data_IF_551875735936
#
_entry.id   IF_551875735936
#
_cell.length_a   1.000
_cell.length_b   1.000
_cell.length_c   1.000
_cell.angle_alpha   90.00
_cell.angle_beta   90.00
_cell.angle_gamma   90.00
#
_symmetry.space_group_name_H-M   'P 1'
#
loop_
_entity.id
_entity.type
_entity.pdbx_description
1 polymer ?
#
# COMPACT_ATOMS: atom_id res chain seq x y z
N UNK A 1 -26.47 -1.91 -33.08
CA UNK A 1 -26.31 -2.25 -31.56
C UNK A 1 -26.91 -0.94 -30.75
N UNK A 2 -26.79 0.01 -31.16
CA UNK A 2 -27.79 1.21 -30.65
C UNK A 2 -29.29 0.65 -30.02
N UNK A 3 -30.01 0.91 -31.35
CA UNK A 3 -31.37 -0.06 -31.25
C UNK A 3 -31.71 -0.99 -30.25
N UNK A 4 -30.72 -1.73 -30.01
CA UNK A 4 -30.80 -3.32 -29.66
C UNK A 4 -30.90 -2.89 -27.83
N UNK A 5 -29.36 -1.99 -27.55
CA UNK A 5 -29.34 -1.18 -26.31
C UNK A 5 -30.39 -0.79 -25.60
N UNK A 6 -30.94 0.39 -26.59
CA UNK A 6 -32.31 0.96 -25.99
C UNK A 6 -33.67 0.18 -25.88
N UNK A 7 -33.85 -1.00 -26.16
CA UNK A 7 -35.02 -1.81 -26.36
C UNK A 7 -34.48 -2.97 -25.01
N UNK A 8 -33.26 -3.26 -24.45
CA UNK A 8 -33.39 -3.47 -23.56
C UNK A 8 -32.90 -2.55 -22.43
N UNK A 9 -32.75 -1.12 -22.28
CA UNK A 9 -33.08 -0.91 -20.88
C UNK A 9 -34.27 -0.35 -20.77
N UNK A 10 -35.34 -0.35 -21.88
CA UNK A 10 -36.75 -0.20 -21.53
C UNK A 10 -37.39 -1.25 -20.61
N UNK A 11 -37.02 -2.43 -21.48
CA UNK A 11 -37.32 -3.75 -21.11
C UNK A 11 -36.92 -3.78 -19.80
N UNK A 12 -35.83 -3.63 -19.55
CA UNK A 12 -35.49 -4.18 -17.83
C UNK A 12 -36.24 -2.70 -17.14
N UNK A 13 -36.42 -1.45 -17.53
CA UNK A 13 -37.51 -0.86 -16.70
C UNK A 13 -38.99 -1.23 -16.31
N UNK A 14 -39.13 -1.82 -17.31
CA UNK A 14 -40.93 -2.66 -17.34
C UNK A 14 -40.51 -3.37 -16.86
N UNK A 15 -40.00 -3.98 -16.73
CA UNK A 15 -39.85 -6.04 -15.86
C UNK A 15 -40.33 -5.15 -14.49
N UNK A 16 -41.12 -6.37 -13.79
CA UNK A 16 -41.46 -6.64 -12.81
C UNK A 16 -40.03 -6.85 -11.63
N UNK A 17 -40.62 -7.04 -10.42
CA UNK A 17 -39.54 -7.44 -9.32
C UNK A 17 -39.05 -8.75 -9.72
N UNK A 18 -40.14 -9.45 -9.83
CA UNK A 18 -40.08 -11.40 -10.13
C UNK A 18 -39.50 -11.23 -11.44
N UNK A 19 -39.21 -11.16 -12.35
CA UNK A 19 -39.04 -10.72 -13.75
C UNK A 19 -37.16 -10.44 -13.49
N UNK A 20 -36.77 -9.49 -12.58
CA UNK A 20 -35.73 -8.86 -12.52
C UNK A 20 -35.09 -10.26 -11.53
N UNK A 21 -35.51 -10.73 -10.88
CA UNK A 21 -35.12 -11.83 -9.57
C UNK A 21 -34.04 -12.71 -9.98
N UNK A 22 -34.71 -13.31 -11.24
CA UNK A 22 -33.89 -13.76 -11.74
C UNK A 22 -32.80 -13.68 -12.10
N UNK A 23 -32.36 -12.29 -12.89
CA UNK A 23 -30.99 -11.70 -13.73
C UNK A 23 -30.18 -11.67 -12.60
N UNK A 24 -31.26 -11.06 -10.91
CA UNK A 24 -30.36 -11.01 -10.25
C UNK A 24 -29.69 -12.08 -9.46
N UNK A 25 -30.38 -13.15 -9.49
CA UNK A 25 -29.91 -14.22 -8.75
C UNK A 25 -28.72 -14.71 -9.97
N UNK A 26 -29.02 -14.84 -11.17
CA UNK A 26 -27.92 -15.33 -11.85
C UNK A 26 -26.46 -14.45 -12.04
N UNK A 27 -26.85 -12.79 -11.71
CA UNK A 27 -25.50 -11.66 -11.66
C UNK A 27 -24.54 -12.10 -10.15
N UNK A 28 -25.80 -12.80 -9.26
CA UNK A 28 -25.16 -12.95 -7.88
C UNK A 28 -24.08 -14.42 -7.95
N UNK A 29 -24.53 -15.05 -8.41
CA UNK A 29 -23.67 -17.05 -9.16
C UNK A 29 -22.77 -16.41 -10.04
N UNK A 30 -23.18 -15.62 -10.99
CA UNK A 30 -22.08 -15.51 -11.88
C UNK A 30 -20.79 -14.32 -11.07
N UNK A 31 -21.59 -13.51 -10.10
CA UNK A 31 -20.01 -12.79 -9.13
C UNK A 31 -19.13 -13.68 -8.67
N UNK A 32 -20.09 -14.80 -7.80
CA UNK A 32 -19.28 -15.89 -7.07
C UNK A 32 -18.17 -16.54 -8.08
N UNK A 33 -19.06 -17.40 -9.43
CA UNK A 33 -18.01 -17.41 -10.02
C UNK A 33 -16.57 -16.72 -10.32
N UNK A 34 -16.90 -15.61 -10.95
CA UNK A 34 -16.13 -14.95 -10.95
C UNK A 34 -14.81 -14.91 -9.98
N UNK A 35 -15.47 -14.34 -8.24
CA UNK A 35 -14.37 -14.10 -6.90
C UNK A 35 -13.95 -15.32 -6.93
N UNK A 36 -14.34 -16.91 -7.22
CA UNK A 36 -13.73 -18.42 -7.00
C UNK A 36 -12.64 -17.84 -7.85
N UNK A 37 -12.95 -17.90 -9.54
CA UNK A 37 -11.85 -18.28 -10.75
C UNK A 37 -10.97 -17.04 -9.97
N UNK A 38 -10.99 -15.81 -9.47
CA UNK A 38 -9.55 -14.62 -9.36
C UNK A 38 -9.20 -14.94 -8.07
N UNK A 39 -9.68 -16.21 -7.45
CA UNK A 39 -8.62 -16.25 -6.39
C UNK A 39 -7.81 -17.20 -6.66
N UNK A 40 -8.03 -18.51 -7.42
CA UNK A 40 -7.18 -19.06 -8.24
C UNK A 40 -6.37 -18.59 -9.12
N UNK A 41 -6.74 -17.14 -9.85
CA UNK A 41 -6.07 -16.56 -10.86
C UNK A 41 -4.81 -15.43 -10.13
N UNK A 42 -4.08 -15.46 -10.01
CA UNK A 42 -2.44 -14.73 -9.83
C UNK A 42 -2.23 -14.12 -10.99
N UNK A 43 -3.08 -13.39 -11.62
CA UNK A 43 -2.05 -11.94 -12.54
C UNK A 43 -0.61 -12.30 -12.22
N UNK A 44 0.46 -12.29 -13.16
CA UNK A 44 1.54 -12.03 -13.09
C UNK A 44 0.98 -10.76 -12.89
N UNK A 45 2.59 -10.65 -10.96
CA UNK A 45 2.08 -9.50 -10.42
C UNK A 45 2.87 -8.51 -11.67
N UNK A 46 2.22 -7.63 -12.54
CA UNK A 46 3.45 -7.08 -13.25
C UNK A 46 4.18 -5.88 -12.57
N UNK A 47 5.59 -6.96 -12.60
CA UNK A 47 6.41 -6.15 -11.44
C UNK A 47 6.67 -5.06 -11.04
N UNK A 48 6.38 -4.79 -10.15
CA UNK A 48 6.56 -3.41 -9.32
C UNK A 48 7.05 -2.54 -10.36
N UNK A 49 5.82 -1.43 -11.10
CA UNK A 49 6.79 -0.54 -12.04
C UNK A 49 7.75 0.10 -10.84
N UNK A 50 9.50 0.08 -11.72
CA UNK A 50 10.10 1.16 -11.13
C UNK A 50 9.74 2.46 -10.68
N UNK A 51 9.51 2.92 -9.33
CA UNK A 51 9.27 4.39 -9.39
C UNK A 51 10.06 5.00 -9.65
N UNK A 52 9.26 5.86 -10.44
CA UNK A 52 10.17 6.80 -10.53
C UNK A 52 11.05 7.76 -9.92
N UNK A 53 12.51 7.71 -9.97
CA UNK A 53 12.98 8.59 -9.43
C UNK A 53 12.87 9.63 -8.85
N UNK A 54 12.28 10.71 -9.30
CA UNK A 54 12.01 11.96 -9.59
C UNK A 54 10.58 11.90 -8.82
N UNK A 55 9.78 11.07 -8.54
CA UNK A 55 8.29 11.40 -7.74
C UNK A 55 8.46 11.44 -6.34
N UNK A 56 7.82 12.16 -6.18
CA UNK A 56 7.95 12.38 -4.09
C UNK A 56 7.66 10.75 -3.83
N UNK A 57 8.51 11.27 -2.60
CA UNK A 57 8.26 10.01 -1.98
C UNK A 57 7.46 9.99 -0.55
N UNK A 58 6.38 8.46 -0.23
CA UNK A 58 5.76 8.59 -0.20
C UNK A 58 5.62 9.10 1.74
N UNK A 59 5.29 9.96 2.49
CA UNK A 59 5.71 10.10 4.00
C UNK A 59 5.61 8.72 4.41
N UNK A 60 5.93 8.46 5.83
CA UNK A 60 5.95 7.46 6.73
C UNK A 60 4.45 8.13 7.53
N UNK A 61 3.40 6.56 7.79
CA UNK A 61 2.44 6.46 8.86
C UNK A 61 3.18 7.14 9.79
N UNK A 62 2.01 7.24 10.99
CA UNK A 62 2.01 7.50 12.01
C UNK A 62 2.52 6.69 12.94
N UNK A 63 2.28 5.11 12.43
CA UNK A 63 3.01 3.85 12.64
C UNK A 63 4.39 3.98 12.80
N UNK A 64 4.35 4.01 11.37
CA UNK A 64 6.23 4.52 10.86
C UNK A 64 6.86 5.41 11.66
N UNK A 65 6.51 6.63 12.38
CA UNK A 65 6.75 7.57 12.86
C UNK A 65 7.04 6.99 14.18
N UNK A 66 6.04 6.31 15.18
CA UNK A 66 6.13 5.37 16.29
C UNK A 66 7.71 4.24 15.99
N UNK A 67 7.50 3.80 14.86
CA UNK A 67 8.58 2.60 14.71
C UNK A 67 9.57 3.21 14.85
N UNK A 68 10.19 4.01 14.09
CA UNK A 68 11.56 5.47 14.29
C UNK A 68 12.04 5.19 15.33
N UNK A 69 10.90 5.93 16.02
CA UNK A 69 11.48 6.14 17.54
C UNK A 69 11.71 5.03 18.64
N UNK A 70 11.22 3.97 18.73
CA UNK A 70 11.23 2.67 19.14
C UNK A 70 11.86 1.49 18.88
N UNK A 71 12.15 1.67 17.21
CA UNK A 71 12.78 0.29 17.01
C UNK A 71 14.49 0.50 17.37
N UNK A 72 14.70 1.29 16.91
CA UNK A 72 16.22 1.37 18.09
C UNK A 72 16.36 0.91 20.03
N UNK A 73 15.07 1.53 19.97
CA UNK A 73 15.38 1.10 21.91
C UNK A 73 15.22 -0.30 22.17
N UNK A 74 14.40 -1.02 21.18
CA UNK A 74 14.18 -2.09 21.66
C UNK A 74 15.30 -3.03 21.23
N UNK A 75 16.19 -2.78 19.80
CA UNK A 75 17.29 -3.25 19.23
C UNK A 75 18.57 -2.98 20.37
N UNK A 76 18.80 -2.00 21.27
CA UNK A 76 19.51 -1.18 22.36
C UNK A 76 19.39 -2.43 23.57
N UNK A 77 18.23 -2.76 23.67
CA UNK A 77 17.94 -3.72 24.67
C UNK A 77 17.86 -4.94 25.13
N UNK A 78 17.31 -5.56 23.56
CA UNK A 78 17.95 -7.06 23.21
C UNK A 78 18.58 -6.89 21.45
N UNK A 79 20.05 -6.52 21.74
CA UNK A 79 20.89 -6.96 20.69
C UNK A 79 20.98 -8.33 20.29
N UNK A 80 20.63 -8.09 19.06
CA UNK A 80 20.50 -9.44 18.16
C UNK A 80 18.92 -9.78 18.19
N UNK A 81 18.04 -9.23 18.69
CA UNK A 81 16.49 -9.64 17.90
C UNK A 81 16.40 -9.36 16.44
N UNK A 82 15.86 -10.62 15.90
CA UNK A 82 15.44 -9.98 14.59
C UNK A 82 14.60 -9.29 14.15
N UNK A 83 14.71 -8.44 12.95
CA UNK A 83 13.62 -7.51 12.54
C UNK A 83 12.08 -7.78 12.78
N UNK A 84 11.87 -8.81 12.00
CA UNK A 84 10.77 -9.30 11.88
C UNK A 84 9.50 -9.45 13.46
N UNK A 85 10.47 -10.03 14.25
CA UNK A 85 10.41 -9.75 15.98
C UNK A 85 10.15 -8.64 16.61
N UNK A 86 11.09 -7.58 16.38
CA UNK A 86 10.65 -5.88 16.51
C UNK A 86 9.44 -5.31 16.24
N UNK A 87 9.21 -5.60 14.74
CA UNK A 87 8.18 -5.14 14.14
C UNK A 87 7.32 -5.97 14.53
N UNK A 88 6.86 -7.13 14.79
CA UNK A 88 5.66 -7.68 15.73
C UNK A 88 5.47 -6.96 17.06
N UNK A 89 6.46 -6.49 18.14
CA UNK A 89 6.38 -5.98 19.11
C UNK A 89 6.32 -4.61 19.24
N UNK A 90 6.64 -4.15 17.93
CA UNK A 90 6.40 -2.42 18.08
C UNK A 90 4.49 -2.32 17.76
N UNK A 91 3.68 -3.71 17.15
CA UNK A 91 2.77 -3.34 15.99
C UNK A 91 1.45 -3.84 17.39
N UNK A 92 2.15 -4.39 18.73
CA UNK A 92 1.41 -5.22 19.53
C UNK A 92 1.12 -3.78 20.43
N UNK A 93 3.10 -3.04 20.92
CA UNK A 93 2.47 -1.74 21.42
C UNK A 93 1.95 -0.80 20.69
N UNK A 94 1.65 -0.63 19.36
CA UNK A 94 1.01 0.13 18.97
C UNK A 94 -0.24 0.18 18.90
N UNK A 95 -0.94 -1.16 18.96
CA UNK A 95 -2.43 -1.10 18.68
C UNK A 95 -2.86 -1.06 20.53
N UNK A 96 -2.13 -1.60 21.57
CA UNK A 96 -2.14 -1.27 23.05
C UNK A 96 -2.27 0.45 23.56
N UNK A 97 -1.50 1.09 22.93
CA UNK A 97 -1.65 2.72 22.67
C UNK A 97 -2.41 3.39 22.89
N UNK A 98 -2.85 4.02 23.64
CA UNK A 98 -4.07 4.94 23.50
C UNK A 98 -4.53 5.79 22.57
N UNK A 99 -5.72 6.26 21.84
CA UNK A 99 -5.80 6.99 20.46
C UNK A 99 -5.48 8.51 21.03
N UNK A 100 -4.99 8.60 22.24
CA UNK A 100 -4.33 10.32 22.45
C UNK A 100 -2.70 10.32 22.51
N UNK A 101 -2.14 8.59 22.75
CA UNK A 101 -0.73 8.41 22.68
C UNK A 101 -0.71 7.98 21.00
N UNK A 102 -1.59 7.79 20.52
CA UNK A 102 -1.40 7.90 18.73
C UNK A 102 -1.31 9.41 18.03
N UNK A 103 -2.02 9.86 18.30
CA UNK A 103 -2.40 11.15 18.04
C UNK A 103 -1.60 12.20 17.35
N UNK A 104 -0.58 12.37 18.55
CA UNK A 104 0.38 13.45 18.36
C UNK A 104 0.99 12.74 17.22
N UNK A 105 1.19 11.58 16.71
CA UNK A 105 1.89 10.79 15.71
C UNK A 105 1.33 10.73 14.74
N UNK A 106 -0.05 10.34 14.89
CA UNK A 106 -0.87 10.48 13.42
C UNK A 106 -1.20 12.13 13.10
N UNK A 107 -1.25 12.98 13.95
CA UNK A 107 -1.13 14.80 13.70
C UNK A 107 0.53 15.04 12.73
N UNK A 108 1.37 14.17 12.97
CA UNK A 108 2.55 14.35 12.46
C UNK A 108 2.29 13.91 11.27
N UNK A 109 1.85 12.67 10.57
CA UNK A 109 2.04 12.00 9.66
C UNK A 109 0.60 12.82 8.65
N UNK A 110 -0.21 13.20 9.48
CA UNK A 110 -0.85 14.08 8.41
C UNK A 110 -0.57 15.67 7.95
N UNK A 111 0.43 16.26 9.03
CA UNK A 111 1.09 17.42 8.43
C UNK A 111 1.97 17.16 7.46
N UNK A 112 3.00 15.67 7.75
CA UNK A 112 3.85 15.26 5.91
C UNK A 112 2.75 14.75 5.25
N UNK A 113 1.88 14.47 5.28
CA UNK A 113 1.06 13.69 4.35
C UNK A 113 0.37 15.14 3.61
N UNK A 114 -0.28 16.05 3.88
CA UNK A 114 -0.35 17.71 3.45
C UNK A 114 0.57 18.43 2.77
N UNK A 115 2.01 18.32 3.45
CA UNK A 115 3.40 18.46 2.18
C UNK A 115 3.25 17.68 1.15
N UNK A 116 2.75 16.40 1.35
CA UNK A 116 3.66 15.03 0.08
C UNK A 116 2.16 16.05 -0.56
N UNK A 117 1.19 16.03 -0.74
CA UNK A 117 0.29 16.32 -1.13
C UNK A 117 0.02 17.67 -2.20
N UNK A 118 0.80 18.50 -1.78
CA UNK A 118 1.27 19.80 -2.18
C UNK A 118 2.62 19.53 -3.50
N UNK A 119 3.53 18.65 -2.88
CA UNK A 119 4.53 18.18 -3.64
C UNK A 119 4.39 17.44 -4.80
N UNK A 120 3.58 16.34 -4.70
CA UNK A 120 2.59 15.65 -6.13
C UNK A 120 2.03 16.31 -6.88
N UNK A 121 1.05 17.45 -6.33
CA UNK A 121 0.10 18.34 -7.20
C UNK A 121 1.62 19.23 -7.90
N UNK A 122 2.18 20.10 -7.53
CA UNK A 122 3.38 20.44 -8.13
C UNK A 122 4.42 19.37 -9.08
N UNK A 123 4.78 18.20 -9.07
CA UNK A 123 5.24 17.59 -9.93
C UNK A 123 4.36 17.33 -10.65
N UNK A 124 3.18 16.84 -10.77
CA UNK A 124 1.76 16.73 -11.62
C UNK A 124 1.93 17.55 -12.34
N UNK A 125 1.74 18.86 -11.58
CA UNK A 125 1.19 20.07 -12.60
C UNK A 125 2.47 20.66 -13.58
N UNK A 126 3.62 20.30 -13.37
CA UNK A 126 4.71 20.88 -14.03
C UNK A 126 5.01 19.32 -14.71
N UNK A 127 4.39 18.58 -14.79
CA UNK A 127 4.53 17.47 -16.37
C UNK A 127 5.91 17.01 -15.95
N UNK A 128 6.07 15.70 -16.56
CA UNK A 128 7.17 14.51 -16.16
C UNK A 128 8.12 15.13 -17.37
N UNK A 129 9.25 15.31 -15.87
CA UNK A 129 10.30 16.16 -16.25
C UNK A 129 11.18 15.31 -16.83
N UNK A 130 11.15 14.89 -18.15
CA UNK A 130 12.22 13.84 -18.66
C UNK A 130 13.92 14.50 -18.29
N UNK A 131 14.54 13.35 -17.56
CA UNK A 131 15.46 13.21 -16.48
C UNK A 131 16.69 14.77 -17.33
N UNK A 132 17.34 15.42 -16.14
CA UNK A 132 18.57 15.93 -15.96
C UNK A 132 19.34 16.45 -14.86
N UNK A 133 20.46 15.74 -14.34
CA UNK A 133 20.98 15.41 -13.08
C UNK A 133 21.38 16.97 -12.38
N UNK A 134 21.45 16.41 -10.97
CA UNK A 134 21.34 17.26 -10.08
C UNK A 134 21.78 16.92 -8.68
N UNK A 135 22.80 17.22 -7.86
CA UNK A 135 23.55 16.77 -6.58
C UNK A 135 22.57 16.28 -5.23
N UNK A 136 22.24 15.41 -5.93
CA UNK A 136 21.11 14.49 -4.21
C UNK A 136 22.17 13.40 -3.98
N UNK A 137 23.45 12.96 -4.33
CA UNK A 137 24.17 11.60 -4.18
C UNK A 137 24.45 11.41 -2.92
N UNK A 138 25.25 12.31 -1.83
CA UNK A 138 25.41 12.21 -0.73
C UNK A 138 24.63 12.19 0.75
N UNK A 139 23.08 12.16 0.14
CA UNK A 139 22.16 12.10 1.25
C UNK A 139 21.57 10.87 1.03
N UNK A 140 21.01 10.36 -0.48
CA UNK A 140 20.69 9.51 -0.76
C UNK A 140 21.34 8.21 -0.32
N UNK A 141 23.35 8.20 -0.51
CA UNK A 141 24.07 6.97 0.08
C UNK A 141 23.75 6.47 1.41
N UNK A 142 23.25 7.42 2.06
CA UNK A 142 22.81 6.46 3.72
C UNK A 142 21.82 5.90 4.18
N UNK A 143 20.59 6.42 2.92
CA UNK A 143 19.70 5.95 3.67
C UNK A 143 19.29 4.81 2.44
N UNK A 144 20.09 4.58 1.25
CA UNK A 144 20.39 3.24 0.68
C UNK A 144 20.77 2.23 1.44
N UNK A 145 22.34 2.58 2.38
CA UNK A 145 22.65 1.61 2.82
C UNK A 145 21.66 1.00 4.14
N UNK A 146 20.89 2.21 4.84
CA UNK A 146 19.81 1.39 5.49
C UNK A 146 18.47 0.75 5.06
N UNK A 147 18.18 0.82 3.73
CA UNK A 147 17.09 0.47 3.32
C UNK A 147 17.78 -0.85 2.19
N UNK A 148 18.85 -1.09 2.50
CA UNK A 148 19.38 -2.24 1.45
C UNK A 148 19.57 -3.54 2.70
N UNK A 149 20.17 -2.66 3.59
CA UNK A 149 20.35 -3.24 5.23
C UNK A 149 18.93 -4.39 5.40
N UNK A 150 17.66 -3.53 5.05
CA UNK A 150 16.70 -3.66 5.28
C UNK A 150 15.66 -4.92 4.26
N UNK A 151 16.34 -4.57 2.74
CA UNK A 151 15.68 -5.14 2.22
C UNK A 151 16.52 -6.61 2.29
N UNK A 152 17.97 -6.93 1.92
CA UNK A 152 18.72 -8.24 2.45
C UNK A 152 18.10 -9.04 3.41
N UNK A 153 18.07 -8.50 5.03
CA UNK A 153 17.27 -9.26 5.66
C UNK A 153 15.86 -9.48 5.50
N UNK A 154 15.22 -9.07 4.82
CA UNK A 154 13.80 -9.36 4.14
C UNK A 154 13.54 -10.53 3.27
N UNK A 155 14.83 -10.31 2.23
CA UNK A 155 15.30 -11.58 1.63
C UNK A 155 15.71 -13.42 2.47
N UNK A 156 16.41 -12.57 3.33
CA UNK A 156 16.71 -13.94 4.10
C UNK A 156 15.56 -14.47 4.72
N UNK A 157 14.63 -13.50 5.52
CA UNK A 157 13.41 -13.64 5.97
C UNK A 157 12.44 -14.90 5.62
N UNK A 158 12.03 -14.63 4.19
CA UNK A 158 11.65 -15.07 3.42
C UNK A 158 12.18 -16.63 3.01
N UNK A 159 13.37 -17.31 2.92
CA UNK A 159 14.12 -18.52 2.35
C UNK A 159 14.18 -19.26 3.84
N UNK A 160 13.95 -18.71 5.02
CA UNK A 160 14.14 -19.67 6.38
C UNK A 160 12.44 -20.42 6.59
N UNK A 161 11.48 -19.56 6.11
CA UNK A 161 9.94 -20.16 5.97
C UNK A 161 9.46 -21.03 5.24
N UNK A 162 10.37 -20.93 4.56
CA UNK A 162 10.26 -22.12 3.28
C UNK A 162 10.77 -23.55 3.38
N UNK A 163 11.41 -23.62 4.00
CA UNK A 163 12.38 -25.23 5.22
C UNK A 163 11.84 -25.75 6.02
N UNK A 164 10.78 -24.89 6.44
CA UNK A 164 9.83 -25.72 7.73
C UNK A 164 8.72 -26.05 7.69
#
# INVERSE_FOLDING_TARGET
FAEFSKKCSERWKTMSGKEKSKFDEMAKADKVRYDREMKDYGPAKGGKKKKDPNAPKRPPSGFFLFCSEFRPKIKSTNPGISIGDVAKKLGEMWNNLSDSEKQPYNNKAAKLKEKYEKDVADYKSKGKFDGAKGPAKVARKKVEEEDEEDEEEEEEEEEEEEDE
#
